data_IF_800582010101
#
_entry.id   IF_800582010101
#
_cell.length_a   1.000
_cell.length_b   1.000
_cell.length_c   1.000
_cell.angle_alpha   90.00
_cell.angle_beta   90.00
_cell.angle_gamma   90.00
#
_symmetry.space_group_name_H-M   'P 1'
#
loop_
_entity.id
_entity.type
_entity.pdbx_description
1 polymer ?
#
# COMPACT_ATOMS: atom_id res chain seq x y z
N UNK A 1 -2.68 48.25 -22.20
CA UNK A 1 -3.65 47.52 -21.85
C UNK A 1 -3.91 46.23 -23.04
N UNK A 2 -3.32 46.44 -24.43
CA UNK A 2 -3.32 45.72 -25.79
C UNK A 2 -2.50 44.34 -25.23
N UNK A 3 -1.59 44.74 -24.44
CA UNK A 3 -0.56 42.90 -23.75
C UNK A 3 -1.36 42.58 -23.02
N UNK A 4 -2.40 43.13 -22.06
CA UNK A 4 -2.95 41.72 -20.89
C UNK A 4 -4.22 41.31 -21.32
N UNK A 5 -5.07 41.89 -22.68
CA UNK A 5 -5.61 41.07 -23.61
C UNK A 5 -5.33 40.05 -24.47
N UNK A 6 -4.42 39.91 -24.94
CA UNK A 6 -3.21 38.90 -25.68
C UNK A 6 -3.09 37.78 -24.93
N UNK A 7 -2.76 38.48 -23.53
CA UNK A 7 -2.26 36.93 -22.80
C UNK A 7 -3.68 36.19 -21.81
N UNK A 8 -4.47 37.23 -21.62
CA UNK A 8 -6.64 36.69 -21.64
C UNK A 8 -6.53 35.65 -22.75
N UNK A 9 -6.24 35.85 -24.15
CA UNK A 9 -6.78 35.21 -25.60
C UNK A 9 -5.49 33.94 -25.77
N UNK A 10 -5.21 34.37 -25.14
CA UNK A 10 -3.91 32.30 -25.09
C UNK A 10 -4.26 31.90 -24.09
N UNK A 11 -4.48 32.12 -23.06
CA UNK A 11 -4.69 31.16 -22.07
C UNK A 11 -6.22 29.83 -22.12
N UNK A 12 -6.98 30.11 -23.13
CA UNK A 12 -8.46 29.62 -23.32
C UNK A 12 -8.49 28.20 -24.04
N UNK A 13 -7.20 27.95 -24.53
CA UNK A 13 -7.46 26.36 -25.74
C UNK A 13 -7.20 25.46 -24.71
N UNK A 14 -7.59 24.97 -23.76
CA UNK A 14 -6.86 23.98 -23.06
C UNK A 14 -8.23 22.81 -23.54
N UNK A 15 -6.92 22.36 -25.34
CA UNK A 15 -7.89 21.60 -25.69
C UNK A 15 -8.69 19.76 -25.00
N UNK A 16 -10.31 19.71 -25.75
CA UNK A 16 -10.67 18.64 -24.86
C UNK A 16 -9.89 17.29 -24.36
N UNK A 17 -9.02 17.14 -25.61
CA UNK A 17 -7.88 16.56 -25.49
C UNK A 17 -6.79 16.34 -24.30
N UNK A 18 -6.58 17.37 -24.22
CA UNK A 18 -5.84 17.52 -23.09
C UNK A 18 -6.36 17.19 -22.34
N UNK A 19 -7.70 17.86 -21.61
CA UNK A 19 -8.37 17.49 -20.14
C UNK A 19 -8.11 15.80 -19.98
N UNK A 20 -9.01 15.33 -21.39
CA UNK A 20 -9.17 13.96 -21.16
C UNK A 20 -7.79 12.68 -21.02
N UNK A 21 -6.73 13.16 -21.73
CA UNK A 21 -5.07 12.67 -21.67
C UNK A 21 -5.39 12.76 -19.81
N UNK A 22 -5.36 13.68 -19.63
CA UNK A 22 -4.74 14.49 -18.07
C UNK A 22 -5.41 13.48 -17.01
N UNK A 23 -6.84 13.45 -17.28
CA UNK A 23 -8.31 12.98 -16.39
C UNK A 23 -7.58 11.35 -17.12
N UNK A 24 -7.44 10.11 -17.42
CA UNK A 24 -7.00 9.24 -17.68
C UNK A 24 -5.29 8.79 -18.25
N UNK A 25 -5.07 9.68 -17.76
CA UNK A 25 -3.92 9.35 -17.81
C UNK A 25 -3.03 7.99 -17.48
N UNK A 26 -3.44 7.70 -16.02
CA UNK A 26 -3.13 6.76 -14.91
C UNK A 26 -3.54 5.21 -16.00
N UNK A 27 -5.13 5.23 -16.75
CA UNK A 27 -4.94 4.31 -17.37
C UNK A 27 -4.21 3.63 -18.74
N UNK A 28 -3.88 5.17 -19.29
CA UNK A 28 -3.01 5.07 -20.67
C UNK A 28 -1.35 4.29 -20.38
N UNK A 29 -1.37 4.81 -19.26
CA UNK A 29 0.03 4.29 -18.18
C UNK A 29 -0.18 2.70 -18.25
N UNK A 30 -1.06 2.42 -17.38
CA UNK A 30 -1.51 0.82 -16.84
C UNK A 30 -1.53 0.02 -18.56
N UNK A 31 -2.18 0.92 -19.36
CA UNK A 31 -2.46 -0.09 -21.02
C UNK A 31 -0.93 -0.41 -21.41
N UNK A 32 -0.18 0.91 -21.32
CA UNK A 32 1.37 1.04 -22.11
C UNK A 32 2.27 -0.26 -20.93
N UNK A 33 2.13 -0.34 -19.79
CA UNK A 33 2.62 -1.46 -19.35
C UNK A 33 2.37 -2.48 -19.25
N UNK A 34 1.16 -2.99 -19.60
CA UNK A 34 0.33 -4.17 -19.93
C UNK A 34 0.81 -4.72 -21.24
N UNK A 35 0.90 -3.54 -22.50
CA UNK A 35 1.69 -4.17 -23.71
C UNK A 35 2.70 -4.36 -24.13
N UNK A 36 3.68 -3.39 -23.22
CA UNK A 36 5.09 -3.46 -23.05
C UNK A 36 5.17 -4.73 -22.36
N UNK A 37 4.30 -5.40 -21.44
CA UNK A 37 4.25 -6.45 -20.56
C UNK A 37 4.35 -8.00 -21.65
N UNK A 38 3.31 -8.04 -22.19
CA UNK A 38 3.39 -8.30 -23.66
C UNK A 38 4.44 -8.80 -24.54
N UNK A 39 4.51 -7.80 -24.77
CA UNK A 39 6.08 -7.54 -25.72
C UNK A 39 7.07 -7.96 -25.37
N UNK A 40 7.41 -8.22 -23.96
CA UNK A 40 8.75 -8.32 -23.28
C UNK A 40 8.57 -9.72 -22.79
N UNK A 41 7.40 -10.57 -22.38
CA UNK A 41 7.59 -11.57 -22.45
C UNK A 41 7.11 -12.52 -23.57
N UNK A 42 6.59 -12.15 -24.69
CA UNK A 42 6.68 -12.47 -26.41
C UNK A 42 7.95 -13.01 -26.57
N UNK A 43 9.05 -11.54 -26.50
CA UNK A 43 10.10 -12.01 -26.94
C UNK A 43 10.85 -12.87 -26.61
N UNK A 44 10.52 -12.96 -25.43
CA UNK A 44 11.23 -14.09 -24.53
C UNK A 44 11.13 -15.54 -24.64
N UNK A 45 9.42 -15.61 -24.44
CA UNK A 45 9.16 -16.92 -24.75
C UNK A 45 8.88 -17.65 -26.00
N UNK A 46 8.66 -16.11 -27.21
CA UNK A 46 8.21 -16.98 -28.50
C UNK A 46 6.56 -16.83 -27.92
N UNK A 47 6.18 -16.88 -26.82
CA UNK A 47 4.28 -16.91 -27.19
C UNK A 47 3.89 -16.00 -26.26
N UNK A 48 2.98 -15.06 -26.31
CA UNK A 48 2.48 -14.03 -25.73
C UNK A 48 1.49 -14.84 -24.91
N UNK A 49 0.67 -15.71 -24.96
CA UNK A 49 -0.42 -16.24 -23.84
C UNK A 49 0.66 -16.62 -22.70
N UNK A 50 1.73 -16.71 -22.97
CA UNK A 50 3.01 -16.91 -21.52
C UNK A 50 2.41 -15.66 -20.22
N UNK A 51 2.23 -14.62 -21.21
CA UNK A 51 1.54 -13.48 -20.30
C UNK A 51 0.06 -13.68 -20.27
N UNK A 52 -0.91 -13.33 -21.27
CA UNK A 52 -2.17 -13.64 -21.12
C UNK A 52 -2.79 -14.59 -21.07
N UNK A 53 -2.73 -15.27 -20.24
CA UNK A 53 -3.57 -16.22 -19.64
C UNK A 53 -4.07 -15.83 -18.27
N UNK A 54 -5.68 -16.40 -17.79
CA UNK A 54 -6.38 -16.49 -16.87
C UNK A 54 -5.69 -16.38 -15.50
N UNK A 55 -4.68 -17.41 -15.36
CA UNK A 55 -3.56 -17.87 -14.42
C UNK A 55 -2.72 -16.85 -13.59
N UNK A 56 -2.27 -16.42 -15.03
CA UNK A 56 -1.18 -15.08 -14.75
C UNK A 56 -1.78 -13.92 -14.45
N UNK A 57 -3.43 -13.49 -14.54
CA UNK A 57 -3.73 -12.25 -14.49
C UNK A 57 -4.38 -12.62 -12.86
N UNK A 58 -4.50 -13.86 -12.45
CA UNK A 58 -5.07 -13.89 -11.16
C UNK A 58 -3.52 -14.00 -10.01
N UNK A 59 -2.65 -14.46 -10.56
CA UNK A 59 -1.35 -14.47 -9.72
C UNK A 59 -0.95 -13.07 -9.85
N UNK A 60 -0.96 -12.46 -10.80
CA UNK A 60 -0.46 -10.50 -10.39
C UNK A 60 -1.23 -10.12 -9.50
N UNK A 61 -2.93 -10.53 -9.48
CA UNK A 61 -3.68 -9.52 -8.28
C UNK A 61 -3.31 -10.73 -6.93
N UNK A 62 -3.06 -12.00 -7.12
CA UNK A 62 -2.73 -12.30 -6.06
C UNK A 62 -1.98 -12.04 -5.35
N UNK A 63 -0.34 -11.78 -5.95
CA UNK A 63 0.86 -11.43 -5.38
C UNK A 63 0.48 -9.98 -4.94
N UNK A 64 -0.31 -8.90 -5.66
CA UNK A 64 -0.53 -7.63 -5.51
C UNK A 64 -1.11 -7.52 -4.26
N UNK A 65 -2.29 -8.42 -3.94
CA UNK A 65 -3.31 -7.92 -2.41
C UNK A 65 -2.41 -7.81 -1.59
N UNK A 66 -1.46 -8.38 -0.87
CA UNK A 66 -0.90 -8.09 0.50
C UNK A 66 -0.30 -6.69 0.61
N UNK A 67 0.78 -6.11 -0.54
CA UNK A 67 0.46 -5.00 -0.18
C UNK A 67 0.34 -4.13 -1.32
N UNK A 68 -1.24 -4.39 -1.88
CA UNK A 68 -2.14 -3.63 -1.74
C UNK A 68 -3.08 -2.94 -0.80
N UNK A 69 -3.22 -3.78 -0.24
CA UNK A 69 -4.37 -3.79 1.10
C UNK A 69 -3.68 -2.71 1.99
N UNK A 70 -1.86 -2.88 2.44
CA UNK A 70 -1.17 -1.72 2.93
C UNK A 70 -1.33 -0.15 2.08
N UNK A 71 -0.72 -0.47 1.01
CA UNK A 71 -0.69 0.37 -0.14
C UNK A 71 -1.96 1.64 0.23
N UNK A 72 -3.21 1.01 0.69
CA UNK A 72 -4.52 1.65 0.52
C UNK A 72 -4.25 2.29 1.93
N UNK A 73 -3.95 1.83 2.83
CA UNK A 73 -3.99 2.81 4.37
C UNK A 73 -2.84 3.74 4.08
N UNK A 74 -1.62 3.63 3.61
CA UNK A 74 -0.55 4.53 3.14
C UNK A 74 -0.73 5.32 2.42
N UNK A 75 -2.03 5.40 1.54
CA UNK A 75 -2.60 6.25 0.73
C UNK A 75 -3.44 7.10 2.05
N UNK A 76 -3.70 6.72 2.52
CA UNK A 76 -4.33 7.92 3.49
C UNK A 76 -3.52 9.43 4.26
N UNK A 77 -2.62 8.46 5.12
CA UNK A 77 -1.06 8.54 5.51
C UNK A 77 -0.46 9.60 4.49
N UNK A 78 -0.07 9.43 3.32
CA UNK A 78 0.58 10.48 2.31
C UNK A 78 -0.67 11.32 2.18
N UNK A 79 -1.99 11.31 2.30
CA UNK A 79 -2.79 12.26 2.14
C UNK A 79 -2.58 13.22 3.38
N UNK A 80 -2.56 12.43 3.94
CA UNK A 80 -2.03 13.68 5.50
C UNK A 80 -1.14 14.42 5.64
N UNK A 81 -0.10 14.27 4.68
CA UNK A 81 1.21 15.16 4.83
C UNK A 81 2.49 14.01 5.37
N UNK A 82 1.70 12.88 5.60
CA UNK A 82 3.02 12.23 6.39
C UNK A 82 3.69 10.96 5.56
N UNK A 83 4.49 10.48 5.83
CA UNK A 83 4.89 8.93 5.20
C UNK A 83 5.22 8.03 6.80
N UNK A 84 4.91 6.86 6.57
CA UNK A 84 5.20 5.64 7.09
C UNK A 84 6.47 4.25 6.65
N UNK A 85 7.60 4.83 6.96
CA UNK A 85 8.66 3.43 7.11
C UNK A 85 8.54 2.19 7.75
N UNK A 86 7.71 2.05 8.60
CA UNK A 86 7.81 0.70 9.62
C UNK A 86 6.73 -0.10 9.40
N UNK A 87 5.91 -0.03 8.41
CA UNK A 87 4.79 -0.67 8.19
C UNK A 87 5.23 -2.44 7.85
N UNK A 88 6.11 -2.37 7.04
CA UNK A 88 7.33 -3.60 6.51
C UNK A 88 7.27 -4.82 7.90
N UNK A 89 8.09 -3.63 8.87
CA UNK A 89 8.32 -4.33 10.31
C UNK A 89 7.27 -4.46 11.26
N UNK A 90 6.33 -3.32 10.96
CA UNK A 90 5.23 -3.67 11.75
C UNK A 90 4.00 -4.47 11.47
N UNK A 91 4.15 -5.08 10.65
CA UNK A 91 3.38 -6.43 9.64
C UNK A 91 4.34 -8.22 10.37
N UNK A 92 5.24 -8.02 10.77
CA UNK A 92 6.11 -8.91 10.92
C UNK A 92 5.88 -8.70 12.30
N UNK A 93 6.18 -7.75 13.29
CA UNK A 93 6.30 -8.02 14.34
C UNK A 93 4.52 -8.13 15.22
N UNK A 94 3.55 -7.61 14.53
CA UNK A 94 2.05 -8.51 14.45
C UNK A 94 2.16 -9.39 14.01
N UNK A 95 2.44 -9.92 13.14
CA UNK A 95 2.31 -11.29 12.78
C UNK A 95 2.84 -12.52 13.85
N UNK A 96 4.18 -12.01 14.14
CA UNK A 96 4.88 -13.19 15.24
C UNK A 96 3.96 -12.94 16.37
N UNK A 97 3.48 -11.66 17.17
CA UNK A 97 2.71 -11.90 18.29
C UNK A 97 0.59 -12.63 17.79
N UNK A 98 0.37 -12.57 16.57
CA UNK A 98 -0.53 -13.42 16.31
C UNK A 98 -0.52 -14.75 16.19
N UNK A 99 0.41 -15.24 15.78
CA UNK A 99 1.08 -16.59 15.50
C UNK A 99 1.74 -17.26 16.85
N UNK A 100 2.05 -16.65 17.81
CA UNK A 100 2.25 -16.78 19.08
C UNK A 100 1.07 -17.00 20.25
N UNK A 101 -0.28 -16.16 19.66
CA UNK A 101 -1.00 -16.06 20.67
C UNK A 101 -1.78 -17.75 20.22
N UNK A 102 -1.98 -17.80 18.49
CA UNK A 102 -2.78 -18.77 18.42
C UNK A 102 -1.92 -20.15 18.65
N UNK A 103 -0.80 -20.09 18.45
CA UNK A 103 -0.55 -21.74 19.33
C UNK A 103 -0.24 -22.21 20.45
N UNK A 104 -0.33 -20.83 21.68
CA UNK A 104 -0.07 -20.97 22.97
C UNK A 104 -1.56 -20.83 23.24
N UNK A 105 -2.77 -20.50 22.64
CA UNK A 105 -3.98 -20.66 22.96
C UNK A 105 -4.92 -21.75 22.24
N UNK A 106 -4.16 -22.03 21.56
CA UNK A 106 -4.82 -23.70 20.55
C UNK A 106 -5.73 -24.98 21.68
N UNK A 107 -4.47 -25.18 22.60
CA UNK A 107 -4.75 -26.36 23.04
C UNK A 107 -5.80 -26.18 24.09
N UNK A 108 -6.14 -24.85 24.94
CA UNK A 108 -7.22 -24.16 25.79
C UNK A 108 -8.50 -24.09 24.81
N UNK A 109 -8.71 -23.55 24.30
CA UNK A 109 -9.81 -22.97 23.37
C UNK A 109 -10.35 -23.55 21.98
N UNK A 110 -8.97 -24.18 21.61
CA UNK A 110 -9.25 -25.03 20.37
C UNK A 110 -9.34 -24.02 19.38
N UNK A 111 -9.06 -24.35 18.12
CA UNK A 111 -8.35 -23.97 16.60
C UNK A 111 -9.15 -22.29 16.33
N UNK A 112 -10.65 -22.50 16.15
CA UNK A 112 -11.01 -21.16 15.93
C UNK A 112 -11.32 -20.30 16.88
N UNK A 113 -10.91 -20.80 18.06
CA UNK A 113 -11.00 -19.32 19.37
C UNK A 113 -9.57 -18.63 19.50
N UNK A 114 -8.80 -19.92 19.05
CA UNK A 114 -7.46 -19.75 19.26
C UNK A 114 -6.69 -18.05 17.41
N UNK A 115 -7.42 -18.73 16.75
CA UNK A 115 -7.61 -17.90 15.40
C UNK A 115 -7.71 -16.54 16.00
N UNK A 116 -9.73 -16.38 16.31
CA UNK A 116 -10.22 -15.32 16.67
C UNK A 116 -9.26 -14.44 17.72
N UNK A 117 -9.27 -15.05 18.67
CA UNK A 117 -8.23 -14.33 19.68
C UNK A 117 -6.96 -13.66 18.86
N UNK A 118 -6.08 -14.23 18.39
CA UNK A 118 -5.06 -14.11 17.68
C UNK A 118 -5.42 -12.82 16.53
N UNK A 119 -6.27 -12.66 15.81
CA UNK A 119 -6.63 -12.16 15.00
C UNK A 119 -7.07 -10.69 16.14
N UNK A 120 -7.92 -10.60 16.94
CA UNK A 120 -8.15 -9.67 17.38
C UNK A 120 -7.30 -9.11 18.37
N UNK A 121 -6.07 -9.64 18.71
CA UNK A 121 -4.42 -9.40 19.65
C UNK A 121 -4.10 -8.61 18.43
N UNK A 122 -4.24 -9.13 16.77
CA UNK A 122 -3.39 -8.73 15.57
C UNK A 122 -3.56 -7.15 15.38
N UNK A 123 -4.81 -6.80 15.53
CA UNK A 123 -5.38 -5.95 15.13
C UNK A 123 -5.54 -4.85 15.85
N UNK A 124 -5.57 -5.29 17.33
CA UNK A 124 -5.44 -3.79 18.71
C UNK A 124 -3.90 -3.65 18.67
N UNK A 125 -2.92 -4.64 18.37
CA UNK A 125 -1.94 -4.13 18.10
C UNK A 125 -1.23 -3.63 17.45
N UNK A 126 -1.59 -3.69 16.19
CA UNK A 126 -0.96 -2.96 14.82
C UNK A 126 -1.70 -1.53 14.78
N UNK A 127 -3.32 -1.62 15.02
CA UNK A 127 -3.68 0.01 15.61
C UNK A 127 -3.58 0.58 16.43
N UNK A 128 -3.18 0.12 17.45
CA UNK A 128 -2.62 0.80 19.15
C UNK A 128 -0.68 1.44 18.55
N UNK A 129 -0.03 0.37 17.89
CA UNK A 129 1.22 0.89 17.54
C UNK A 129 1.14 2.22 16.66
N UNK A 130 -0.06 1.89 15.39
CA UNK A 130 0.09 2.83 14.41
C UNK A 130 -0.70 4.03 15.27
N UNK A 131 -1.80 4.06 15.95
CA UNK A 131 -1.88 5.42 16.82
C UNK A 131 -0.94 6.33 17.62
N UNK A 132 -0.06 5.36 18.15
CA UNK A 132 1.10 5.44 19.09
C UNK A 132 2.27 6.50 17.60
N UNK A 133 2.38 6.16 16.90
CA UNK A 133 2.94 6.74 15.48
C UNK A 133 2.72 7.55 15.49
N UNK A 134 1.17 8.24 14.95
CA UNK A 134 0.98 8.90 14.78
C UNK A 134 0.04 10.14 16.04
N UNK A 135 0.02 9.71 17.24
CA UNK A 135 0.62 10.64 18.23
C UNK A 135 2.35 11.35 18.15
N UNK A 136 3.21 10.36 18.39
CA UNK A 136 4.62 10.67 18.07
C UNK A 136 5.06 12.05 16.93
N UNK A 137 4.18 11.52 15.78
CA UNK A 137 4.23 12.41 14.65
C UNK A 137 3.49 13.45 14.27
N UNK A 138 2.53 13.90 15.06
CA UNK A 138 2.10 15.09 15.30
C UNK A 138 2.32 15.87 16.02
N UNK A 139 2.94 15.40 17.11
CA UNK A 139 3.40 16.30 18.62
C UNK A 139 4.38 16.37 18.48
N UNK A 140 5.79 15.38 17.59
CA UNK A 140 6.78 16.13 17.32
C UNK A 140 7.07 16.87 16.68
N UNK A 141 8.20 17.49 16.61
CA UNK A 141 8.84 18.91 15.71
C UNK A 141 9.44 17.59 14.43
N UNK A 142 9.83 16.70 14.66
CA UNK A 142 10.67 15.56 13.55
C UNK A 142 9.43 15.18 12.20
N UNK A 143 10.37 15.29 11.42
CA UNK A 143 9.75 14.56 10.10
C UNK A 143 9.51 13.57 10.03
N UNK A 144 7.90 12.70 9.87
CA UNK A 144 7.45 11.65 9.95
C UNK A 144 8.47 10.57 9.28
N UNK A 145 8.93 10.40 8.13
CA UNK A 145 9.68 9.74 8.26
C UNK A 145 10.71 9.20 9.15
N UNK A 146 11.61 10.01 9.61
CA UNK A 146 12.26 9.74 10.75
C UNK A 146 12.18 8.80 11.67
N UNK A 147 10.64 9.48 12.60
CA UNK A 147 9.48 8.76 13.14
C UNK A 147 9.61 7.35 12.96
N UNK A 148 9.04 7.20 11.93
CA UNK A 148 8.78 6.20 11.14
C UNK A 148 10.05 5.06 11.02
N UNK A 149 11.23 5.32 10.56
CA UNK A 149 12.70 4.64 10.29
C UNK A 149 12.66 4.16 11.74
N UNK A 150 12.88 5.28 12.59
CA UNK A 150 12.86 4.71 13.88
C UNK A 150 12.20 3.44 14.56
N UNK A 151 10.97 3.78 14.56
CA UNK A 151 10.11 2.72 15.08
C UNK A 151 10.03 1.49 13.96
N UNK A 152 10.73 1.48 12.63
CA UNK A 152 10.93 0.18 11.89
C UNK A 152 11.80 -0.28 12.02
N UNK A 153 13.06 0.04 13.08
CA UNK A 153 14.10 -0.44 13.37
C UNK A 153 14.30 -0.95 14.64
N UNK A 154 12.94 -0.49 15.61
CA UNK A 154 12.44 -0.68 16.76
C UNK A 154 11.78 -2.28 16.78
N UNK A 155 10.93 -2.16 15.66
CA UNK A 155 9.71 -3.46 15.50
C UNK A 155 10.31 -4.39 14.82
N UNK A 156 11.25 -4.35 13.71
CA UNK A 156 12.13 -5.26 13.76
C UNK A 156 13.59 -5.91 14.46
N UNK A 157 14.03 -5.27 15.27
CA UNK A 157 14.79 -5.83 16.26
C UNK A 157 14.20 -6.52 17.52
N UNK A 158 12.75 -6.27 17.67
CA UNK A 158 12.12 -6.80 18.84
C UNK A 158 11.52 -8.17 17.73
N UNK A 159 10.77 -8.00 17.04
CA UNK A 159 10.88 -9.81 15.84
C UNK A 159 11.84 -9.88 16.17
N UNK A 160 13.36 -10.01 16.14
CA UNK A 160 14.32 -10.92 15.96
C UNK A 160 14.53 -11.43 17.05
N UNK A 161 14.41 -10.24 18.18
CA UNK A 161 14.89 -10.53 19.29
C UNK A 161 14.06 -11.59 19.73
N UNK A 162 12.68 -11.93 19.31
CA UNK A 162 11.62 -12.52 20.33
C UNK A 162 11.71 -13.70 19.52
N UNK A 163 12.32 -14.02 18.57
CA UNK A 163 12.57 -15.48 17.61
C UNK A 163 13.99 -16.13 17.13
N UNK A 164 14.81 -15.29 18.26
CA UNK A 164 16.50 -15.30 18.07
C UNK A 164 16.59 -15.19 16.33
N UNK A 165 16.57 -14.15 15.19
CA UNK A 165 16.52 -14.56 14.22
C UNK A 165 15.62 -15.84 13.06
N UNK A 166 14.84 -16.21 13.98
CA UNK A 166 14.21 -17.35 13.35
C UNK A 166 12.76 -16.58 12.30
N UNK A 167 12.11 -17.95 12.34
CA UNK A 167 10.94 -17.92 11.49
C UNK A 167 9.86 -18.67 12.98
N UNK A 168 8.38 -18.33 12.83
CA UNK A 168 7.54 -19.22 13.83
C UNK A 168 6.18 -19.43 12.71
N UNK A 169 5.74 -20.71 12.83
CA UNK A 169 5.00 -21.22 11.77
C UNK A 169 3.54 -21.73 12.87
N UNK A 170 2.92 -21.27 12.22
CA UNK A 170 1.40 -21.69 12.78
C UNK A 170 1.14 -23.48 12.91
N UNK A 171 0.47 -23.67 13.61
CA UNK A 171 0.78 -25.20 14.00
C UNK A 171 -0.79 -25.36 13.24
N UNK A 172 -2.29 -24.88 13.20
CA UNK A 172 -3.08 -24.97 13.20
C UNK A 172 -3.62 -24.77 11.72
N UNK A 173 -4.27 -25.67 11.35
CA UNK A 173 -4.38 -26.16 9.19
C UNK A 173 -5.50 -25.00 8.96
N UNK A 174 -6.29 -24.82 9.86
CA UNK A 174 -7.46 -23.96 9.74
C UNK A 174 -7.12 -22.83 9.29
N UNK A 175 -5.92 -22.21 10.08
CA UNK A 175 -5.28 -20.44 9.82
C UNK A 175 -4.97 -20.50 8.61
N UNK A 176 -4.69 -21.22 7.88
CA UNK A 176 -3.70 -21.68 6.08
C UNK A 176 -4.81 -21.38 5.22
N UNK A 177 -6.65 -21.76 5.36
CA UNK A 177 -7.86 -21.94 4.96
C UNK A 177 -8.04 -20.45 4.68
N UNK A 178 -7.61 -19.21 5.38
CA UNK A 178 -7.65 -18.13 5.41
C UNK A 178 -7.23 -17.36 3.90
N UNK A 179 -6.19 -17.81 3.83
CA UNK A 179 -5.53 -17.05 2.40
C UNK A 179 -5.70 -18.33 1.16
N UNK A 180 -5.14 -19.44 1.40
CA UNK A 180 -5.33 -20.53 0.66
C UNK A 180 -6.92 -21.02 -0.20
N UNK A 181 -7.82 -20.52 0.63
CA UNK A 181 -8.30 -21.19 -0.07
C UNK A 181 -9.23 -19.85 -1.43
N UNK A 182 -10.07 -20.04 -1.79
CA UNK A 182 -10.41 -19.72 -3.13
C UNK A 182 -12.05 -20.17 -3.69
N UNK A 183 -12.50 -18.88 -3.90
CA UNK A 183 -14.49 -18.82 -4.07
C UNK A 183 -14.01 -18.74 -6.09
N UNK A 184 -14.50 -20.14 -6.45
CA UNK A 184 -14.32 -20.71 -7.75
C UNK A 184 -12.97 -20.18 -8.28
N UNK A 185 -12.47 -19.58 -9.01
CA UNK A 185 -10.97 -19.73 -9.87
C UNK A 185 -10.50 -18.38 -8.80
N UNK A 186 -11.64 -17.84 -8.17
CA UNK A 186 -10.60 -16.47 -7.57
C UNK A 186 -10.09 -16.10 -5.66
N UNK A 187 -8.77 -16.92 -5.68
CA UNK A 187 -8.24 -16.43 -4.58
C UNK A 187 -8.80 -15.63 -3.22
N UNK A 188 -8.82 -15.46 -1.82
CA UNK A 188 -9.50 -15.07 -1.33
C UNK A 188 -8.70 -13.88 -0.74
N UNK A 189 -7.20 -13.76 -1.44
CA UNK A 189 -6.33 -12.38 -0.74
C UNK A 189 -6.75 -11.69 -1.27
N UNK A 190 -7.39 -11.79 -3.13
CA UNK A 190 -8.28 -11.23 -4.12
C UNK A 190 -9.13 -10.21 -3.67
N UNK A 191 -10.27 -11.24 -2.80
CA UNK A 191 -11.12 -10.86 -2.30
C UNK A 191 -10.83 -9.60 -0.84
N UNK A 192 -10.60 -9.81 0.05
CA UNK A 192 -9.98 -9.23 0.95
C UNK A 192 -9.68 -7.90 0.40
N UNK A 193 -8.85 -8.42 -0.80
CA UNK A 193 -8.25 -6.74 -0.92
C UNK A 193 -9.51 -5.70 -2.02
N UNK A 194 -10.15 -6.36 -2.76
CA UNK A 194 -11.17 -5.34 -2.97
C UNK A 194 -12.73 -5.41 -1.77
N UNK A 195 -12.53 -5.81 -1.15
CA UNK A 195 -13.34 -5.24 0.31
C UNK A 195 -12.57 -4.45 0.63
N UNK A 196 -11.31 -4.39 0.91
CA UNK A 196 -10.55 -3.49 1.62
C UNK A 196 -10.69 -2.04 0.92
N UNK A 197 -10.55 -2.13 -0.22
CA UNK A 197 -10.44 -1.27 -1.35
C UNK A 197 -12.19 -0.27 -1.59
N UNK A 198 -12.71 -1.42 -1.72
CA UNK A 198 -14.01 -0.38 -1.26
C UNK A 198 -14.37 0.15 -0.02
N UNK A 199 -13.94 0.16 0.88
CA UNK A 199 -14.14 0.65 2.17
C UNK A 199 -13.69 1.72 1.80
N UNK A 200 -11.83 1.91 2.01
CA UNK A 200 -11.20 2.70 1.95
C UNK A 200 -11.37 3.87 0.71
N UNK A 201 -12.00 3.48 -0.61
CA UNK A 201 -12.70 4.52 -1.48
C UNK A 201 -13.84 4.78 -0.95
N UNK A 202 -14.99 4.17 -0.01
CA UNK A 202 -15.93 4.71 0.42
C UNK A 202 -15.64 6.06 1.92
N UNK A 203 -14.58 5.46 2.84
CA UNK A 203 -13.91 6.15 3.33
C UNK A 203 -13.45 7.37 2.81
N UNK A 204 -12.89 7.60 2.06
CA UNK A 204 -12.04 8.72 1.29
C UNK A 204 -13.27 9.64 0.22
N UNK A 205 -13.91 9.06 -0.24
CA UNK A 205 -14.94 10.20 -1.11
C UNK A 205 -16.33 10.34 -0.14
N UNK A 206 -16.73 9.54 0.50
CA UNK A 206 -18.23 9.67 1.25
C UNK A 206 -17.99 9.78 2.41
N UNK A 207 -17.16 9.73 3.29
CA UNK A 207 -17.18 10.38 4.70
C UNK A 207 -16.54 11.47 5.29
N UNK A 208 -16.90 12.29 6.37
CA UNK A 208 -15.75 13.48 6.98
C UNK A 208 -14.91 13.38 7.04
N UNK A 209 -14.15 12.10 7.99
CA UNK A 209 -13.02 12.06 8.15
C UNK A 209 -12.01 12.07 6.37
N UNK A 210 -12.39 11.24 5.42
CA UNK A 210 -11.99 11.20 3.74
C UNK A 210 -11.39 12.71 3.60
N UNK A 211 -12.71 13.65 3.78
CA UNK A 211 -12.54 14.91 3.96
C UNK A 211 -11.42 16.07 4.30
N UNK A 212 -11.40 15.37 5.72
CA UNK A 212 -11.09 16.34 6.45
C UNK A 212 -9.16 16.14 6.58
N UNK A 213 -9.04 14.91 6.10
CA UNK A 213 -7.30 14.04 5.69
C UNK A 213 -7.04 14.32 4.34
N UNK A 214 -7.89 14.86 3.47
CA UNK A 214 -7.82 15.79 2.27
C UNK A 214 -7.28 17.43 2.92
N UNK A 215 -8.48 18.05 3.65
CA UNK A 215 -8.30 19.38 3.85
C UNK A 215 -6.92 19.46 5.22
N UNK A 216 -6.47 18.80 5.58
CA UNK A 216 -5.29 18.57 6.45
C UNK A 216 -4.34 18.49 5.68
N UNK A 217 -3.93 17.77 4.89
CA UNK A 217 -3.07 17.82 3.59
C UNK A 217 -2.51 18.65 2.86
N UNK A 218 -3.43 19.71 2.02
CA UNK A 218 -3.51 20.67 1.15
C UNK A 218 -3.26 21.84 2.10
N UNK A 219 -3.48 21.84 3.45
CA UNK A 219 -3.26 22.96 4.24
C UNK A 219 -3.77 22.94 5.55
N UNK A 220 -2.46 22.58 6.32
CA UNK A 220 -2.90 22.85 7.86
C UNK A 220 -3.24 23.13 8.75
N UNK A 221 -2.87 24.56 8.05
CA UNK A 221 -3.12 25.87 9.01
C UNK A 221 -4.45 26.23 8.53
N UNK A 222 -4.86 26.45 7.23
CA UNK A 222 -6.27 26.52 6.80
C UNK A 222 -7.14 25.67 7.61
N UNK A 223 -6.82 24.38 7.98
CA UNK A 223 -7.62 23.64 8.39
C UNK A 223 -7.76 24.03 9.55
N UNK A 224 -7.11 24.28 10.73
CA UNK A 224 -7.22 24.48 11.98
C UNK A 224 -7.80 25.84 12.30
N UNK A 225 -7.45 26.73 11.75
CA UNK A 225 -8.35 27.70 10.98
C UNK A 225 -10.06 27.57 11.02
N UNK A 226 -10.22 27.12 10.33
CA UNK A 226 -11.51 25.94 10.14
C UNK A 226 -12.08 25.37 10.85
N UNK A 227 -11.72 25.37 12.63
CA UNK A 227 -11.97 24.48 13.53
C UNK A 227 -12.04 23.15 13.79
N UNK A 228 -11.04 22.89 12.45
CA UNK A 228 -10.82 21.19 12.56
C UNK A 228 -9.42 20.77 13.27
N UNK A 229 -9.66 19.80 14.47
CA UNK A 229 -8.55 19.25 14.80
C UNK A 229 -7.55 18.19 14.08
N UNK A 230 -6.51 19.29 13.54
CA UNK A 230 -5.45 18.48 12.32
C UNK A 230 -4.67 17.30 13.13
N UNK A 231 -4.19 17.05 13.98
CA UNK A 231 -3.67 16.30 15.01
C UNK A 231 -4.61 15.23 15.41
N UNK A 232 -6.03 14.49 15.48
CA UNK A 232 -6.58 13.86 15.41
C UNK A 232 -7.08 13.13 13.72
N UNK A 233 -6.86 14.55 13.00
CA UNK A 233 -7.18 13.60 11.54
C UNK A 233 -5.59 13.26 10.93
N UNK A 234 -4.92 13.49 11.48
CA UNK A 234 -3.81 12.27 11.07
C UNK A 234 -3.49 11.60 11.55
N UNK A 235 -3.46 11.36 13.39
CA UNK A 235 -3.77 10.42 13.72
C UNK A 235 -4.87 9.08 13.40
N UNK A 236 -6.02 9.78 12.55
CA UNK A 236 -6.69 8.70 12.27
C UNK A 236 -6.59 8.00 11.02
N UNK A 237 -6.00 8.86 10.23
CA UNK A 237 -4.96 8.45 8.83
C UNK A 237 -3.87 7.39 8.95
N UNK A 238 -3.24 7.56 10.29
CA UNK A 238 -2.25 6.57 11.02
C UNK A 238 -3.14 5.22 11.46
N UNK A 239 -4.41 5.03 12.07
CA UNK A 239 -5.09 4.48 12.36
C UNK A 239 -5.91 3.42 11.53
N UNK A 240 -6.54 4.02 10.57
CA UNK A 240 -6.67 3.68 9.39
C UNK A 240 -5.22 2.57 8.24
N UNK A 241 -3.83 3.16 8.91
CA UNK A 241 -3.02 2.15 7.68
C UNK A 241 -3.29 1.00 8.98
N UNK A 242 -2.98 1.47 9.91
CA UNK A 242 -2.38 0.14 10.85
C UNK A 242 -3.95 -0.92 10.93
N UNK A 243 -4.65 -0.65 10.66
CA UNK A 243 -6.24 -1.43 10.40
C UNK A 243 -5.66 -2.23 8.80
N UNK A 244 -5.22 -2.25 7.84
CA UNK A 244 -4.71 -2.20 7.23
C UNK A 244 -3.54 -3.13 6.86
N UNK A 245 -2.54 -2.80 7.97
CA UNK A 245 -1.39 -3.87 8.15
C UNK A 245 -1.56 -5.01 9.07
N UNK A 246 -2.91 -5.02 9.65
CA UNK A 246 -3.18 -6.05 10.71
C UNK A 246 -3.71 -6.96 9.81
N UNK A 247 -4.37 -6.63 8.59
CA UNK A 247 -5.06 -6.90 7.59
C UNK A 247 -4.09 -7.77 6.80
N UNK A 248 -3.15 -7.09 6.25
CA UNK A 248 -2.36 -7.87 5.65
C UNK A 248 -1.16 -8.76 6.29
N UNK A 249 -1.31 -8.52 7.62
CA UNK A 249 0.07 -9.62 8.51
C UNK A 249 -0.84 -10.99 8.66
N UNK A 250 -2.28 -10.69 9.02
CA UNK A 250 -3.14 -12.37 9.14
C UNK A 250 -2.92 -12.55 7.21
N UNK A 251 -3.26 -12.14 6.25
CA UNK A 251 -3.43 -12.61 5.02
C UNK A 251 -2.09 -13.12 4.51
N UNK A 252 -0.92 -12.49 4.98
CA UNK A 252 0.14 -12.87 4.61
C UNK A 252 0.65 -14.13 5.17
N UNK A 253 0.63 -14.18 6.78
CA UNK A 253 1.09 -15.07 7.86
C UNK A 253 0.07 -16.58 7.09
N UNK A 254 -1.11 -16.51 6.80
CA UNK A 254 -2.41 -17.65 6.81
C UNK A 254 -1.62 -18.21 5.30
N UNK A 255 -0.95 -17.52 4.61
CA UNK A 255 -0.70 -17.04 2.78
C UNK A 255 0.67 -18.69 2.89
N UNK A 256 1.70 -17.68 3.64
CA UNK A 256 3.57 -18.15 3.51
C UNK A 256 3.03 -19.04 5.23
N UNK A 257 1.75 -19.93 5.80
CA UNK A 257 2.56 -20.89 7.22
C UNK A 257 2.70 -19.81 8.04
N UNK A 258 4.05 -18.96 8.05
CA UNK A 258 5.10 -18.33 8.56
C UNK A 258 5.18 -17.49 8.36
N UNK A 259 5.60 -16.60 9.44
CA UNK A 259 6.29 -15.51 9.63
C UNK A 259 7.89 -15.47 10.30
N UNK A 260 8.60 -15.00 9.11
CA UNK A 260 10.15 -15.03 9.46
C UNK A 260 10.70 -13.17 9.86
N UNK A 261 11.21 -13.69 11.48
CA UNK A 261 11.71 -12.23 11.55
C UNK A 261 12.48 -11.17 11.11
N UNK A 262 13.58 -11.87 10.37
CA UNK A 262 14.47 -11.59 9.14
C UNK A 262 14.22 -10.99 7.88
N UNK A 263 12.99 -11.79 7.26
CA UNK A 263 13.25 -11.63 6.09
C UNK A 263 12.03 -11.27 5.49
N UNK A 264 10.66 -11.47 6.48
CA UNK A 264 9.38 -10.86 5.85
C UNK A 264 9.33 -9.45 5.99
N UNK A 265 8.41 -9.24 5.28
CA UNK A 265 7.91 -7.93 4.83
C UNK A 265 9.20 -6.58 4.70
N UNK A 266 10.21 -7.32 4.05
CA UNK A 266 11.22 -6.68 3.63
C UNK A 266 10.92 -5.60 2.25
N UNK A 267 10.96 -4.60 2.29
CA UNK A 267 10.65 -3.58 1.16
C UNK A 267 9.26 -3.38 1.01
N UNK A 268 7.74 -3.92 1.71
CA UNK A 268 7.00 -3.63 1.81
C UNK A 268 6.68 -2.57 2.24
N UNK A 269 7.11 -0.82 2.52
CA UNK A 269 7.19 0.67 3.01
C UNK A 269 7.63 0.81 2.00
N UNK A 270 8.98 1.04 1.15
CA UNK A 270 8.56 1.53 -0.10
C UNK A 270 8.15 1.11 -1.71
N UNK A 271 7.36 -0.18 -1.18
CA UNK A 271 6.63 -0.56 -2.63
C UNK A 271 5.31 -0.07 -2.22
N UNK A 272 4.84 -0.13 -1.12
CA UNK A 272 3.56 0.58 -0.83
C UNK A 272 3.42 1.84 -1.05
N UNK A 273 4.69 2.62 -0.71
CA UNK A 273 4.71 4.33 -1.35
C UNK A 273 4.75 4.29 -2.21
N UNK A 274 5.29 3.58 -2.98
CA UNK A 274 5.26 3.53 -4.54
C UNK A 274 4.06 3.40 -5.02
N UNK A 275 3.38 2.11 -4.57
CA UNK A 275 1.98 2.18 -5.57
C UNK A 275 1.02 3.11 -4.90
N UNK A 276 0.72 3.67 -4.16
CA UNK A 276 0.28 5.15 -3.70
C UNK A 276 0.57 5.86 -4.77
N UNK A 277 2.00 6.63 -4.87
CA UNK A 277 2.48 7.42 -5.68
C UNK A 277 2.11 7.78 -6.91
N UNK A 278 2.93 6.09 -7.69
CA UNK A 278 2.59 5.82 -8.84
C UNK A 278 0.78 6.03 -9.11
N UNK A 279 -0.34 5.45 -8.26
CA UNK A 279 -1.41 5.55 -8.33
C UNK A 279 -1.18 7.56 -8.42
N UNK A 280 -1.27 8.37 -8.10
CA UNK A 280 -1.07 9.85 -8.28
C UNK A 280 -1.23 10.35 -6.91
N UNK A 281 -1.22 9.69 -5.64
CA UNK A 281 -0.90 10.25 -4.47
C UNK A 281 0.33 11.30 -4.62
N UNK A 282 -0.25 12.69 -4.19
CA UNK A 282 0.29 14.02 -4.23
C UNK A 282 1.71 13.90 -2.91
N UNK A 283 2.75 13.70 -2.83
CA UNK A 283 3.85 13.39 -1.42
C UNK A 283 3.61 14.36 -0.76
N UNK A 284 3.10 15.65 -1.41
CA UNK A 284 3.20 16.81 -0.64
C UNK A 284 2.10 16.60 0.37
N UNK A 285 0.92 15.93 0.17
CA UNK A 285 -0.56 15.61 0.69
C UNK A 285 -1.35 16.15 0.01
N UNK A 286 -2.66 16.68 0.78
CA UNK A 286 -4.23 16.92 -0.13
C UNK A 286 -4.47 16.53 -1.45
N UNK A 287 -3.76 15.86 -1.76
CA UNK A 287 -3.84 15.61 -4.03
C UNK A 287 -4.29 14.12 -3.95
N UNK A 288 -5.14 13.56 -4.59
CA UNK A 288 -4.79 12.55 -5.45
C UNK A 288 -6.36 11.65 -5.40
N UNK A 289 -6.29 10.68 -6.05
CA UNK A 289 -7.31 9.36 -6.23
C UNK A 289 -7.55 8.08 -5.27
N UNK A 290 -8.32 7.78 -4.75
CA UNK A 290 -8.25 6.28 -4.23
C UNK A 290 -8.38 5.36 -5.50
N UNK A 291 -8.95 5.35 -6.75
CA UNK A 291 -9.30 4.85 -7.92
C UNK A 291 -7.63 4.83 -8.45
N UNK A 292 -7.34 5.79 -8.48
CA UNK A 292 -5.84 5.83 -9.29
C UNK A 292 -5.02 4.71 -8.58
N UNK A 293 -4.87 4.90 -7.07
CA UNK A 293 -3.96 3.91 -6.58
C UNK A 293 -4.21 2.59 -6.49
N UNK A 294 -5.61 1.78 -7.06
CA UNK A 294 -5.68 0.52 -7.47
C UNK A 294 -5.08 0.46 -9.41
N UNK A 295 -4.60 1.32 -10.06
CA UNK A 295 -4.02 0.68 -11.35
C UNK A 295 -2.22 1.30 -10.83
N UNK A 296 -2.33 2.13 -9.89
CA UNK A 296 -0.83 1.90 -9.06
C UNK A 296 -0.11 0.62 -8.91
N UNK A 297 -1.23 0.18 -7.78
CA UNK A 297 -1.21 -1.21 -7.28
C UNK A 297 -0.95 -2.13 -8.29
N UNK A 298 -2.20 -2.01 -9.36
CA UNK A 298 -1.84 -3.55 -10.73
C UNK A 298 -0.62 -2.82 -11.60
N UNK A 299 0.37 -1.55 -11.87
CA UNK A 299 1.36 -1.46 -12.32
C UNK A 299 2.79 -2.64 -11.73
N UNK A 300 2.81 -1.96 -10.84
CA UNK A 300 3.92 -2.84 -10.14
C UNK A 300 3.69 -3.96 -9.87
N UNK A 301 2.67 -4.59 -9.63
CA UNK A 301 2.37 -6.09 -9.42
C UNK A 301 2.70 -6.61 -10.70
N UNK A 302 2.43 -5.87 -11.91
CA UNK A 302 2.29 -6.31 -13.35
C UNK A 302 3.94 -6.31 -13.81
N UNK A 303 4.70 -5.16 -13.30
CA UNK A 303 6.15 -5.39 -13.69
C UNK A 303 7.02 -6.23 -12.10
N UNK A 304 6.59 -6.94 -11.41
CA UNK A 304 6.91 -7.80 -10.48
C UNK A 304 6.98 -8.99 -11.61
N UNK A 305 5.40 -9.15 -11.99
CA UNK A 305 5.16 -10.61 -12.96
C UNK A 305 6.28 -10.53 -13.84
N UNK A 306 6.56 -9.67 -14.72
CA UNK A 306 7.18 -9.76 -15.88
C UNK A 306 8.48 -10.08 -15.41
N UNK A 307 9.19 -9.13 -14.24
CA UNK A 307 10.50 -9.50 -14.13
C UNK A 307 10.97 -10.92 -13.88
N UNK A 308 9.74 -11.41 -12.86
CA UNK A 308 9.98 -13.07 -12.48
C UNK A 308 9.37 -14.22 -13.76
N UNK A 309 8.70 -13.94 -14.59
CA UNK A 309 8.31 -14.61 -15.90
C UNK A 309 9.64 -14.61 -16.73
N UNK A 310 10.53 -12.95 -16.82
CA UNK A 310 11.81 -13.23 -17.37
C UNK A 310 12.70 -13.81 -16.82
N UNK A 311 12.65 -14.28 -15.69
CA UNK A 311 13.80 -15.15 -14.55
C UNK A 311 14.66 -14.38 -14.34
N UNK A 312 14.71 -12.92 -14.31
CA UNK A 312 15.22 -11.99 -13.52
C UNK A 312 15.76 -12.29 -12.03
N UNK A 313 17.17 -12.29 -11.84
CA UNK A 313 18.00 -12.41 -10.17
C UNK A 313 16.95 -11.13 -9.57
N UNK A 314 16.73 -12.14 -8.22
CA UNK A 314 16.16 -11.13 -7.48
C UNK A 314 16.39 -9.47 -6.39
N UNK A 315 17.40 -10.25 -6.87
CA UNK A 315 18.57 -8.73 -6.35
C UNK A 315 18.00 -7.64 -7.50
N UNK A 316 18.51 -7.72 -8.78
CA UNK A 316 17.78 -7.03 -9.92
C UNK A 316 16.76 -6.94 -10.43
N UNK A 317 15.83 -7.58 -9.59
CA UNK A 317 13.88 -6.95 -9.42
C UNK A 317 14.46 -5.68 -8.70
N UNK A 318 14.81 -5.77 -7.66
CA UNK A 318 14.40 -4.46 -6.68
C UNK A 318 15.23 -3.29 -7.35
N UNK A 319 16.55 -3.30 -7.99
CA UNK A 319 17.11 -2.34 -8.80
C UNK A 319 16.03 -1.95 -10.15
N UNK A 320 15.53 -2.78 -10.53
CA UNK A 320 14.47 -2.26 -11.83
C UNK A 320 13.17 -1.88 -11.35
N UNK A 321 12.81 -1.97 -10.46
CA UNK A 321 11.70 -1.09 -9.33
C UNK A 321 12.25 -0.16 -9.13
N UNK A 322 12.77 0.10 -8.47
CA UNK A 322 13.78 1.74 -8.45
C UNK A 322 14.45 2.29 -8.90
N UNK A 323 14.09 1.90 -10.10
CA UNK A 323 14.76 2.55 -11.32
C UNK A 323 13.14 3.50 -11.90
N UNK A 324 12.60 2.39 -11.83
CA UNK A 324 10.86 2.18 -12.23
C UNK A 324 10.45 3.79 -11.45
N UNK A 325 9.98 3.68 -10.50
CA UNK A 325 9.66 4.55 -9.18
C UNK A 325 10.36 5.42 -9.47
N UNK A 326 11.92 6.16 -9.79
CA UNK A 326 12.37 7.24 -9.55
C UNK A 326 12.01 7.93 -11.11
N UNK A 327 11.39 7.33 -12.32
CA UNK A 327 11.39 7.14 -13.33
C UNK A 327 9.73 8.38 -13.39
N UNK A 328 8.97 7.16 -12.52
CA UNK A 328 7.35 7.32 -12.67
C UNK A 328 7.69 9.02 -11.87
N UNK A 329 7.90 9.13 -10.52
CA UNK A 329 7.65 10.03 -9.72
C UNK A 329 8.59 11.75 -10.84
N UNK A 330 9.34 11.28 -11.19
CA UNK A 330 10.13 12.40 -12.18
C UNK A 330 9.04 12.98 -13.29
N UNK A 331 8.83 12.02 -13.71
CA UNK A 331 7.62 11.99 -14.83
C UNK A 331 6.21 13.24 -13.87
N UNK A 332 5.82 12.72 -13.25
CA UNK A 332 4.60 13.15 -12.75
C UNK A 332 5.03 14.71 -11.99
N UNK A 333 6.41 14.66 -11.44
CA UNK A 333 6.45 15.98 -10.69
C UNK A 333 7.03 17.04 -11.65
N UNK A 334 7.45 16.81 -13.10
CA UNK A 334 7.49 17.99 -14.40
C UNK A 334 6.79 18.24 -14.45
N UNK A 335 5.61 17.66 -14.80
CA UNK A 335 3.93 18.32 -14.89
C UNK A 335 3.34 19.10 -14.07
N UNK A 336 3.95 19.20 -12.51
CA UNK A 336 3.37 19.99 -11.96
C UNK A 336 4.26 21.51 -11.78
N UNK A 337 4.97 21.53 -12.87
CA UNK A 337 5.52 22.71 -12.35
C UNK A 337 5.22 23.42 -13.85
N UNK A 338 3.93 23.31 -14.43
CA UNK A 338 3.43 23.77 -15.71
C UNK A 338 2.10 24.04 -15.73
N UNK A 339 1.51 24.43 -13.93
CA UNK A 339 0.58 25.14 -13.70
C UNK A 339 1.14 26.19 -12.62
#
# INVERSE_FOLDING_TARGET
MEAKAERLLTSGSHSIWGRFIREYMIVFITLGVFVGSIIAVTIKSGDPSSFLNLLNMINILRASSVMGIIALGMAFVILSGNIDLSVGSQMVFVGIACFSVINNLEPAVGPYGAILIGMLVAVAMSVGLSIMCGVIVTKGVVPSFIITLGLSYIYRSLSIASLQSGGINIKTKVFQQISNSSLGPVPMPIIYFFIVFAVYLYISRYTVLGRRIYAAGSNAQATRLSGINVDWVKISAFALLGLTVAIASIVEGSRMNSMNSSSSGIGYDLNTIAMAVVGGIAMEGGKGNFVNVLFGIIILGMINNILTIMGMDVYLVNAVKGTIIIVAVLLLRSRGKLN
#
